data_IF_202170772123
#
_entry.id   IF_202170772123
#
_cell.length_a   1.000
_cell.length_b   1.000
_cell.length_c   1.000
_cell.angle_alpha   90.00
_cell.angle_beta   90.00
_cell.angle_gamma   90.00
#
_symmetry.space_group_name_H-M   'P 1'
#
loop_
_entity.id
_entity.type
_entity.pdbx_description
1 polymer ?
#
# COMPACT_ATOMS: atom_id res chain seq x y z
N UNK A 1 -8.77 22.91 31.28
CA UNK A 1 -8.37 22.50 30.13
C UNK A 1 -7.94 23.76 29.03
N UNK A 2 -7.93 24.89 29.16
CA UNK A 2 -7.75 26.00 28.23
C UNK A 2 -6.53 26.73 27.89
N UNK A 3 -4.95 26.21 28.41
CA UNK A 3 -4.15 26.43 27.99
C UNK A 3 -3.48 25.88 26.25
N UNK A 4 -4.41 24.36 26.64
CA UNK A 4 -3.78 23.94 24.98
C UNK A 4 -4.56 24.53 23.97
N UNK A 5 -5.93 24.95 24.15
CA UNK A 5 -6.83 25.51 23.60
C UNK A 5 -6.59 27.29 23.07
N UNK A 6 -5.69 27.77 23.81
CA UNK A 6 -5.25 28.47 23.86
C UNK A 6 -4.17 28.97 22.99
N UNK A 7 -3.01 28.07 23.02
CA UNK A 7 -1.94 28.04 22.31
C UNK A 7 -2.26 27.51 20.96
N UNK A 8 -3.23 26.51 20.47
CA UNK A 8 -3.97 26.30 19.31
C UNK A 8 -4.44 27.45 18.54
N UNK A 9 -5.29 28.13 19.44
CA UNK A 9 -5.90 29.73 18.69
C UNK A 9 -4.60 30.75 18.44
N UNK A 10 -3.50 30.70 19.25
CA UNK A 10 -2.61 31.49 18.86
C UNK A 10 -1.86 31.24 17.72
N UNK A 11 -1.56 29.87 17.49
CA UNK A 11 -0.91 29.60 16.14
C UNK A 11 -1.36 29.34 15.06
N UNK A 12 -2.80 29.33 14.81
CA UNK A 12 -3.89 29.48 14.23
C UNK A 12 -3.68 31.23 13.63
N UNK A 13 -3.64 32.17 14.15
CA UNK A 13 -3.04 33.33 13.87
C UNK A 13 -1.87 33.54 13.57
N UNK A 14 -1.03 32.73 13.74
CA UNK A 14 0.17 33.41 13.08
C UNK A 14 0.27 33.06 11.28
N UNK A 15 1.14 34.28 10.96
CA UNK A 15 1.88 33.64 9.21
C UNK A 15 2.34 32.34 9.37
N UNK A 16 2.38 31.41 7.93
CA UNK A 16 2.95 30.36 7.70
C UNK A 16 4.52 30.58 7.99
N UNK A 17 5.27 31.49 7.81
CA UNK A 17 6.81 31.36 8.06
C UNK A 17 6.89 31.55 9.66
N UNK A 18 6.15 32.02 10.38
CA UNK A 18 6.30 32.11 11.88
C UNK A 18 5.69 30.54 12.51
N UNK A 19 4.54 30.11 11.91
CA UNK A 19 4.35 28.70 12.04
C UNK A 19 5.38 27.38 11.64
N UNK A 20 6.01 27.45 11.08
CA UNK A 20 7.18 26.80 10.22
C UNK A 20 8.60 27.26 11.55
N UNK A 21 8.79 28.53 11.96
CA UNK A 21 9.66 28.65 12.75
C UNK A 21 9.51 28.25 13.88
N UNK A 22 8.37 28.02 14.19
CA UNK A 22 7.86 27.43 16.08
C UNK A 22 7.95 25.81 15.95
N UNK A 23 7.43 25.45 14.68
CA UNK A 23 7.51 23.58 13.89
C UNK A 23 9.20 23.29 14.19
N UNK A 24 9.69 24.06 13.90
CA UNK A 24 11.18 23.92 13.56
C UNK A 24 12.15 24.04 14.94
N UNK A 25 11.18 25.13 15.74
CA UNK A 25 11.90 25.39 17.17
C UNK A 25 11.67 23.92 18.16
N UNK A 26 10.29 23.16 18.07
CA UNK A 26 10.33 21.92 18.77
C UNK A 26 11.04 20.93 18.19
N UNK A 27 11.63 21.06 16.90
CA UNK A 27 12.49 19.82 16.25
C UNK A 27 11.78 19.31 15.46
N UNK A 28 10.70 19.51 14.87
CA UNK A 28 9.67 18.88 14.00
C UNK A 28 10.21 18.49 12.72
N UNK A 29 10.20 17.78 12.26
CA UNK A 29 11.20 17.58 10.87
C UNK A 29 9.99 17.73 10.12
N UNK A 30 10.24 18.62 8.69
CA UNK A 30 9.50 19.11 8.07
C UNK A 30 8.80 18.14 7.49
N UNK A 31 7.13 17.95 7.42
CA UNK A 31 6.58 16.68 6.96
C UNK A 31 6.98 16.91 5.59
N UNK A 32 7.74 16.09 4.55
CA UNK A 32 7.58 16.27 2.82
C UNK A 32 5.61 16.81 2.11
N UNK A 33 5.66 17.75 1.44
CA UNK A 33 4.04 17.88 1.30
C UNK A 33 3.50 17.04 0.62
N UNK A 34 2.36 16.56 1.35
CA UNK A 34 1.41 15.33 0.99
C UNK A 34 1.11 15.61 -0.40
N UNK A 35 1.42 15.09 -1.72
CA UNK A 35 1.52 14.76 -2.60
C UNK A 35 0.06 14.10 -2.91
N UNK A 36 -0.80 14.74 -4.02
CA UNK A 36 -1.46 13.69 -4.07
C UNK A 36 -1.32 11.98 -3.64
N UNK A 37 -1.97 11.67 -2.54
CA UNK A 37 -2.00 10.76 -2.10
C UNK A 37 -2.50 9.63 -3.48
N UNK A 38 -1.78 9.67 -4.43
CA UNK A 38 -2.08 8.62 -5.79
C UNK A 38 -2.17 7.40 -5.13
N UNK A 39 -3.58 6.96 -4.77
CA UNK A 39 -3.69 5.69 -4.42
C UNK A 39 -2.83 4.55 -5.19
N UNK A 40 -1.66 4.00 -4.25
CA UNK A 40 -0.89 3.52 -4.84
C UNK A 40 -1.47 1.96 -5.19
N UNK A 41 -2.21 1.93 -6.53
CA UNK A 41 -3.00 0.62 -7.11
C UNK A 41 -2.81 -0.56 -7.27
N UNK A 42 -1.85 -0.71 -6.30
CA UNK A 42 -0.91 -2.21 -6.05
C UNK A 42 -2.00 -2.44 -4.89
N UNK A 43 -2.88 -3.26 -5.46
CA UNK A 43 -3.51 -4.32 -4.57
C UNK A 43 -2.84 -5.26 -4.45
N UNK A 44 -2.68 -5.92 -3.31
CA UNK A 44 -2.01 -6.78 -2.87
C UNK A 44 -1.75 -7.99 -3.54
N UNK A 45 -2.97 -8.06 -4.32
CA UNK A 45 -2.92 -9.24 -5.47
C UNK A 45 -2.24 -8.80 -6.28
N UNK A 46 -1.78 -7.67 -6.81
CA UNK A 46 -1.47 -7.21 -8.28
C UNK A 46 -0.54 -8.39 -9.10
N UNK A 47 0.57 -8.74 -7.74
CA UNK A 47 1.58 -9.43 -8.36
C UNK A 47 1.11 -10.93 -8.10
N UNK A 48 -0.06 -11.59 -8.15
CA UNK A 48 -0.74 -12.86 -7.98
C UNK A 48 -1.37 -12.78 -9.46
N UNK A 49 -1.42 -11.93 -10.28
CA UNK A 49 -1.56 -11.39 -11.79
C UNK A 49 -0.75 -12.16 -12.13
N UNK A 50 0.16 -13.42 -11.75
CA UNK A 50 0.62 -14.41 -12.52
C UNK A 50 0.66 -14.40 -14.04
N UNK A 51 1.77 -14.17 -15.02
CA UNK A 51 1.83 -14.62 -16.36
C UNK A 51 1.80 -15.64 -16.84
N UNK A 52 0.55 -16.07 -17.45
CA UNK A 52 -0.44 -17.34 -17.66
C UNK A 52 1.36 -18.17 -17.96
N UNK A 53 1.71 -18.99 -17.31
CA UNK A 53 2.30 -19.95 -17.78
C UNK A 53 2.16 -20.56 -19.02
N UNK A 54 3.12 -20.48 -19.93
CA UNK A 54 3.51 -20.80 -21.02
C UNK A 54 3.85 -22.16 -21.28
N UNK A 55 3.88 -22.79 -20.23
CA UNK A 55 4.48 -24.28 -20.09
C UNK A 55 2.77 -25.48 -20.30
N UNK A 56 3.03 -25.72 -21.67
CA UNK A 56 2.33 -26.24 -22.51
C UNK A 56 1.96 -28.03 -21.30
N UNK A 57 0.58 -27.82 -20.87
CA UNK A 57 0.20 -28.95 -20.17
C UNK A 57 0.52 -30.12 -21.48
N UNK A 58 0.79 -30.97 -21.62
CA UNK A 58 0.50 -31.92 -22.20
C UNK A 58 -0.45 -32.77 -21.70
N UNK A 59 -1.87 -33.11 -22.51
CA UNK A 59 -2.61 -33.71 -21.73
C UNK A 59 -2.28 -34.99 -21.55
N UNK A 60 -2.16 -35.69 -20.57
CA UNK A 60 -2.11 -36.99 -19.80
C UNK A 60 -3.03 -38.12 -20.09
N UNK A 61 -2.39 -38.63 -21.96
CA UNK A 61 -3.11 -39.96 -22.10
C UNK A 61 -2.51 -40.91 -21.02
N UNK A 62 -4.20 -41.32 -20.50
CA UNK A 62 -4.15 -42.44 -19.75
C UNK A 62 -4.52 -43.94 -20.47
N UNK A 63 -3.32 -44.66 -20.75
CA UNK A 63 -4.00 -46.12 -21.27
C UNK A 63 -4.70 -46.69 -20.31
N UNK A 64 -5.90 -47.06 -20.65
CA UNK A 64 -6.59 -47.89 -19.90
C UNK A 64 -6.08 -49.27 -20.33
N UNK A 65 -5.29 -49.72 -19.10
CA UNK A 65 -5.23 -51.23 -19.26
C UNK A 65 -6.10 -52.34 -19.14
N UNK A 66 -7.04 -52.92 -20.15
CA UNK A 66 -8.01 -53.68 -19.97
C UNK A 66 -6.88 -55.11 -19.57
N UNK A 67 -6.97 -55.29 -18.45
CA UNK A 67 -6.83 -56.79 -17.95
C UNK A 67 -7.31 -58.09 -18.74
N UNK A 68 -6.83 -59.04 -19.00
CA UNK A 68 -7.34 -60.51 -19.68
C UNK A 68 -9.05 -60.67 -18.85
N UNK A 69 -9.84 -60.96 -19.13
CA UNK A 69 -10.79 -61.78 -18.70
C UNK A 69 -10.05 -63.01 -18.30
N UNK A 70 -10.23 -63.22 -17.59
CA UNK A 70 -10.28 -64.56 -16.94
C UNK A 70 -11.57 -65.70 -16.84
N UNK A 71 -11.18 -67.38 -16.76
CA UNK A 71 -12.44 -67.91 -17.41
C UNK A 71 -13.61 -67.90 -16.22
#
# INVERSE_FOLDING_TARGET
MTQLDDAAAAFTRMSLQEQEEALGALGVPKRPPKGPAGASKVTPFSALVGTPSRRKRQALTVKAVSGPEGP
#
